data_IF_080411957744
#
_entry.id   IF_080411957744
#
_cell.length_a   1.000
_cell.length_b   1.000
_cell.length_c   1.000
_cell.angle_alpha   90.00
_cell.angle_beta   90.00
_cell.angle_gamma   90.00
#
_symmetry.space_group_name_H-M   'P 1'
#
loop_
_entity.id
_entity.type
_entity.pdbx_description
1 polymer ?
#
# COMPACT_ATOMS: atom_id res chain seq x y z
N UNK A 1 4.68 -2.82 0.24
CA UNK A 1 3.16 -2.59 0.51
C UNK A 1 3.21 -2.53 -0.93
N UNK A 2 2.27 -3.46 -1.06
CA UNK A 2 2.25 -3.80 -2.87
C UNK A 2 1.06 -4.14 -3.27
N UNK A 3 -0.21 -4.57 -2.58
CA UNK A 3 -1.71 -4.78 -2.80
C UNK A 3 -2.13 -3.20 -2.89
N UNK A 4 -2.73 -3.33 -4.14
CA UNK A 4 -3.73 -2.60 -4.83
C UNK A 4 -5.20 -2.57 -4.64
N UNK A 5 -4.94 -3.77 -4.15
CA UNK A 5 -6.89 -4.26 -4.07
C UNK A 5 -6.64 -4.57 -2.70
N UNK A 6 -7.73 -4.25 -1.65
CA UNK A 6 -8.30 -5.12 -0.84
C UNK A 6 -8.92 -6.49 -0.99
N UNK A 7 -8.15 -7.29 -0.09
CA UNK A 7 -8.14 -8.76 -0.07
C UNK A 7 -9.75 -8.82 0.29
N UNK A 8 -10.65 -9.24 -0.60
CA UNK A 8 -12.07 -10.03 -0.03
C UNK A 8 -12.03 -9.99 1.32
N UNK A 9 -11.50 -10.86 1.86
CA UNK A 9 -11.90 -11.09 3.48
C UNK A 9 -11.47 -9.73 4.29
N UNK A 10 -10.55 -8.76 4.44
CA UNK A 10 -10.50 -7.25 4.85
C UNK A 10 -11.49 -6.83 4.15
N UNK A 11 -12.47 -6.62 2.81
CA UNK A 11 -13.40 -6.11 2.65
C UNK A 11 -14.84 -6.65 3.36
N UNK A 12 -14.95 -7.61 3.49
CA UNK A 12 -15.78 -8.60 4.44
C UNK A 12 -15.80 -7.98 5.79
N UNK A 13 -14.51 -8.28 6.56
CA UNK A 13 -14.50 -7.34 7.73
C UNK A 13 -14.61 -6.13 8.18
N UNK A 14 -14.08 -5.39 7.56
CA UNK A 14 -14.93 -3.94 7.18
C UNK A 14 -16.11 -3.51 7.21
N UNK A 15 -16.67 -4.12 6.24
CA UNK A 15 -18.18 -4.05 6.18
C UNK A 15 -19.36 -4.11 7.28
N UNK A 16 -18.76 -5.54 8.27
CA UNK A 16 -19.15 -5.72 9.19
C UNK A 16 -19.47 -4.66 10.32
N UNK A 17 -18.65 -3.71 10.40
CA UNK A 17 -17.87 -3.22 11.33
C UNK A 17 -19.17 -1.68 11.00
N UNK A 18 -19.91 -1.94 12.36
CA UNK A 18 -21.01 -0.61 12.53
C UNK A 18 -19.95 0.94 12.77
N UNK A 19 -20.01 1.71 12.53
CA UNK A 19 -19.20 3.00 13.03
C UNK A 19 -19.50 3.67 14.43
N UNK A 20 -20.95 3.69 14.34
CA UNK A 20 -21.41 3.88 15.71
C UNK A 20 -21.32 2.97 16.62
N UNK A 21 -20.87 1.93 16.23
CA UNK A 21 -20.89 1.06 17.68
C UNK A 21 -19.27 1.46 17.84
N UNK A 22 -18.59 1.18 16.43
CA UNK A 22 -17.17 1.02 17.18
C UNK A 22 -17.10 2.52 17.91
N UNK A 23 -17.18 3.91 17.80
CA UNK A 23 -17.36 5.17 18.53
C UNK A 23 -17.68 4.73 19.98
N UNK A 24 -18.68 4.24 20.14
CA UNK A 24 -18.88 3.73 21.38
C UNK A 24 -18.11 2.78 22.09
N UNK A 25 -17.75 1.87 21.64
CA UNK A 25 -16.54 1.09 22.01
C UNK A 25 -15.02 1.42 22.36
N UNK A 26 -14.80 2.49 21.57
CA UNK A 26 -13.52 3.27 21.78
C UNK A 26 -13.99 4.48 22.68
N UNK A 27 -14.55 4.98 22.98
CA UNK A 27 -15.37 5.53 24.36
C UNK A 27 -15.40 5.09 25.77
N UNK A 28 -15.72 4.11 25.27
CA UNK A 28 -16.09 2.94 26.49
C UNK A 28 -14.71 2.19 26.93
N UNK A 29 -13.79 1.91 25.46
CA UNK A 29 -12.69 1.48 26.39
C UNK A 29 -11.23 2.36 26.63
N UNK A 30 -11.54 3.91 26.53
CA UNK A 30 -10.96 5.17 27.15
C UNK A 30 -11.54 4.95 28.76
N UNK A 31 -12.68 5.23 28.72
CA UNK A 31 -12.98 4.97 30.74
C UNK A 31 -12.94 4.30 31.11
N UNK A 32 -12.75 3.00 30.31
CA UNK A 32 -12.46 1.34 31.30
C UNK A 32 -10.89 1.07 31.11
N UNK A 33 -10.27 2.10 30.97
CA UNK A 33 -8.61 2.34 30.23
C UNK A 33 -8.42 0.98 29.94
N UNK A 34 -8.98 0.04 29.28
CA UNK A 34 -8.43 -0.91 28.89
C UNK A 34 -8.93 -2.01 27.22
N UNK A 35 -8.83 -2.23 26.08
CA UNK A 35 -9.15 -2.55 24.83
C UNK A 35 -10.32 -4.08 24.81
N UNK A 36 -10.81 -3.84 25.95
CA UNK A 36 -11.62 -5.50 26.38
C UNK A 36 -12.53 -5.39 25.34
N UNK A 37 -13.27 -4.39 25.07
CA UNK A 37 -14.63 -4.14 24.63
C UNK A 37 -14.14 -3.91 23.07
N UNK A 38 -13.58 -3.73 22.29
CA UNK A 38 -12.90 -3.47 21.21
C UNK A 38 -12.59 -4.88 20.78
N UNK A 39 -12.39 -5.88 20.99
CA UNK A 39 -11.80 -7.38 20.65
C UNK A 39 -13.13 -7.90 20.07
N UNK A 40 -14.18 -7.80 20.45
CA UNK A 40 -15.08 -8.27 19.65
C UNK A 40 -15.53 -7.62 18.14
N UNK A 41 -14.57 -6.66 17.71
CA UNK A 41 -14.64 -6.53 16.24
C UNK A 41 -13.56 -7.18 15.44
N UNK A 42 -12.40 -7.77 16.19
CA UNK A 42 -11.73 -8.39 15.83
C UNK A 42 -10.95 -7.31 14.74
N UNK A 43 -10.34 -6.21 15.37
CA UNK A 43 -10.11 -5.48 14.29
C UNK A 43 -8.75 -5.65 13.51
N UNK A 44 -8.02 -6.80 14.08
CA UNK A 44 -6.46 -7.69 13.27
C UNK A 44 -6.95 -7.91 12.05
N UNK A 45 -7.61 -8.22 11.68
CA UNK A 45 -8.66 -9.27 10.65
C UNK A 45 -8.79 -7.86 9.19
N UNK A 46 -8.92 -6.82 9.69
CA UNK A 46 -9.57 -5.53 9.17
C UNK A 46 -7.97 -4.73 7.93
N UNK A 47 -6.97 -5.73 7.62
CA UNK A 47 -6.01 -5.04 7.36
C UNK A 47 -4.70 -5.06 8.39
N UNK A 48 -3.28 -4.86 7.77
CA UNK A 48 -2.02 -4.13 8.20
C UNK A 48 -2.45 -2.87 9.15
N UNK A 49 -3.06 -1.84 8.02
CA UNK A 49 -3.54 -0.30 8.51
C UNK A 49 -4.51 -0.18 9.64
N UNK A 50 -5.33 -1.18 9.47
CA UNK A 50 -5.95 -0.93 10.69
C UNK A 50 -5.77 -1.57 12.19
N UNK A 51 -4.88 -2.49 11.98
CA UNK A 51 -4.50 -3.38 12.76
C UNK A 51 -2.97 -2.32 13.76
N UNK A 52 -2.43 -1.70 12.68
CA UNK A 52 -1.34 -1.10 13.45
C UNK A 52 -2.02 -0.10 14.53
N UNK A 53 -3.24 0.80 14.18
CA UNK A 53 -3.79 1.39 14.50
C UNK A 53 -4.44 1.64 16.08
N UNK A 54 -4.80 0.31 15.78
CA UNK A 54 -5.31 -0.44 16.38
C UNK A 54 -4.78 -1.23 17.86
N UNK A 55 -3.07 -1.68 17.57
CA UNK A 55 -2.39 -1.60 18.17
C UNK A 55 -1.40 -0.08 19.00
N UNK A 56 -1.57 0.86 18.18
CA UNK A 56 -1.16 2.47 18.87
C UNK A 56 -2.39 2.69 19.80
N UNK A 57 -3.67 2.33 19.87
CA UNK A 57 -4.19 2.91 20.83
C UNK A 57 -4.39 1.94 22.20
N UNK A 58 -4.79 0.62 21.93
CA UNK A 58 -3.73 -0.26 22.94
C UNK A 58 -2.59 0.23 23.58
N UNK A 59 -1.30 0.67 23.14
CA UNK A 59 -0.27 1.22 23.68
C UNK A 59 -0.78 2.40 24.40
N UNK A 60 -1.39 3.18 23.90
CA UNK A 60 -1.80 4.88 24.41
C UNK A 60 -2.62 4.74 25.69
N UNK A 61 -3.72 3.88 25.67
CA UNK A 61 -4.36 3.13 26.81
C UNK A 61 -3.70 2.63 27.97
N UNK A 62 -2.28 1.83 27.66
CA UNK A 62 -1.73 1.39 28.68
C UNK A 62 -0.60 1.98 29.34
N UNK A 63 -0.09 3.45 28.61
CA UNK A 63 0.33 4.36 28.61
C UNK A 63 -0.59 5.40 29.93
N UNK A 64 -1.19 5.73 29.17
CA UNK A 64 -2.27 6.58 30.03
C UNK A 64 -2.77 6.06 31.89
N UNK A 65 -3.00 4.47 31.40
CA UNK A 65 -3.05 3.67 32.72
C UNK A 65 -2.06 3.87 34.13
N UNK A 66 -0.85 3.90 33.16
CA UNK A 66 0.58 3.64 34.32
C UNK A 66 0.91 5.35 34.56
N UNK A 67 -0.09 6.54 33.58
CA UNK A 67 0.30 7.58 34.41
C UNK A 67 -0.25 8.06 35.65
N UNK A 68 0.88 8.27 36.96
CA UNK A 68 0.12 9.05 37.86
C UNK A 68 0.50 10.29 38.53
N UNK A 69 1.41 10.91 37.59
CA UNK A 69 1.10 12.29 37.60
C UNK A 69 0.33 13.05 37.17
N UNK A 70 -0.11 14.16 37.58
CA UNK A 70 -1.07 15.06 36.91
C UNK A 70 -0.86 15.61 35.59
N UNK A 71 0.45 16.08 35.48
CA UNK A 71 0.72 16.57 34.22
C UNK A 71 0.85 15.12 33.12
N UNK A 72 1.40 14.05 33.73
CA UNK A 72 1.72 13.48 32.53
C UNK A 72 0.48 12.55 32.19
N UNK A 73 -0.89 12.55 33.37
CA UNK A 73 -1.66 11.93 33.02
C UNK A 73 -2.63 12.65 31.87
N UNK A 74 -2.80 13.86 32.27
CA UNK A 74 -3.41 15.29 30.85
C UNK A 74 -2.46 14.73 29.75
N UNK A 75 -1.58 14.51 29.75
CA UNK A 75 -0.56 14.30 28.28
C UNK A 75 -1.06 12.82 27.66
N UNK A 76 -1.30 11.90 28.34
CA UNK A 76 -1.31 10.74 27.76
C UNK A 76 -2.93 10.28 27.51
N UNK A 77 -3.46 11.31 28.59
CA UNK A 77 -4.97 11.35 27.96
C UNK A 77 -5.33 11.76 26.63
N UNK A 78 -5.00 13.17 26.85
CA UNK A 78 -4.85 13.81 25.01
C UNK A 78 -4.30 12.29 24.12
N UNK A 79 -3.29 11.79 24.41
CA UNK A 79 -2.98 10.72 23.37
C UNK A 79 -3.64 9.43 23.08
N UNK A 80 -4.63 9.07 24.22
CA UNK A 80 -5.86 8.16 24.27
C UNK A 80 -6.65 8.15 23.30
N UNK A 81 -7.06 9.68 23.36
CA UNK A 81 -8.19 10.26 22.70
C UNK A 81 -7.99 10.23 21.27
N UNK A 82 -6.97 10.77 21.19
CA UNK A 82 -6.38 10.60 19.54
C UNK A 82 -5.91 9.70 18.82
N UNK A 83 -5.47 8.47 19.89
CA UNK A 83 -5.48 7.58 19.06
C UNK A 83 -6.77 6.76 18.80
N UNK A 84 -7.73 6.97 19.60
CA UNK A 84 -8.90 6.35 19.31
C UNK A 84 -10.11 6.69 18.17
N UNK A 85 -9.65 8.54 18.37
CA UNK A 85 -10.14 9.23 16.71
C UNK A 85 -9.43 8.54 15.70
N UNK A 86 -7.88 8.44 15.23
CA UNK A 86 -6.88 8.11 14.57
C UNK A 86 -7.71 6.64 14.22
N UNK A 87 -7.69 5.63 15.01
CA UNK A 87 -8.61 4.50 15.11
C UNK A 87 -9.83 4.41 14.02
N UNK A 88 -10.86 4.69 14.63
CA UNK A 88 -12.06 5.27 14.12
C UNK A 88 -12.03 5.97 12.65
N UNK A 89 -11.34 6.99 11.91
CA UNK A 89 -10.67 7.55 11.25
C UNK A 89 -10.54 6.21 10.49
N UNK A 90 -9.16 5.74 10.44
CA UNK A 90 -8.65 4.69 9.44
C UNK A 90 -9.65 3.86 9.23
N UNK A 91 -10.64 3.37 10.38
CA UNK A 91 -11.92 2.11 9.91
C UNK A 91 -12.67 2.43 8.51
N UNK A 92 -13.13 3.75 8.96
CA UNK A 92 -14.22 4.68 8.46
C UNK A 92 -13.88 4.94 6.83
N UNK A 93 -11.62 5.58 6.47
CA UNK A 93 -11.06 5.45 5.27
C UNK A 93 -10.97 4.30 4.66
N UNK A 94 -10.89 2.95 5.69
CA UNK A 94 -10.90 1.75 4.81
C UNK A 94 -12.70 1.18 4.40
N UNK A 95 -13.25 1.63 4.64
CA UNK A 95 -14.84 1.37 4.63
C UNK A 95 -15.20 1.69 3.57
N UNK A 96 -14.81 2.98 3.44
CA UNK A 96 -14.67 4.54 2.11
C UNK A 96 -14.22 3.97 0.95
N UNK A 97 -12.53 3.61 0.95
CA UNK A 97 -12.07 2.44 0.17
C UNK A 97 -12.57 1.40 -0.27
N UNK A 98 -12.86 0.57 0.34
CA UNK A 98 -13.18 -0.83 -0.17
C UNK A 98 -15.11 -0.44 -1.04
N UNK A 99 -15.83 0.37 -0.76
CA UNK A 99 -16.61 0.61 -1.07
C UNK A 99 -16.67 0.93 -2.62
N UNK A 100 -15.18 2.32 -2.67
CA UNK A 100 -15.09 2.46 -3.87
C UNK A 100 -14.43 1.87 -4.89
N UNK A 101 -13.35 0.83 -4.03
CA UNK A 101 -12.89 -0.60 -5.12
C UNK A 101 -13.95 -1.23 -5.33
N UNK A 102 -14.80 -1.37 -4.58
CA UNK A 102 -16.13 -2.56 -5.15
C UNK A 102 -17.10 -1.60 -6.35
N UNK A 103 -17.06 -0.75 -6.77
CA UNK A 103 -17.67 0.20 -7.69
C UNK A 103 -16.73 -0.04 -8.77
N UNK A 104 -15.34 0.56 -8.36
CA UNK A 104 -14.92 -0.15 -9.79
C UNK A 104 -14.66 -0.83 -10.07
N UNK A 105 -14.37 -2.18 -9.42
CA UNK A 105 -14.38 -3.46 -9.86
C UNK A 105 -15.57 -4.08 -10.70
N UNK A 106 -16.45 -3.40 -10.84
CA UNK A 106 -17.31 -3.69 -11.86
C UNK A 106 -17.23 -3.03 -13.46
N UNK A 107 -15.83 -2.40 -13.34
CA UNK A 107 -16.12 -1.92 -14.57
C UNK A 107 -14.42 -2.07 -15.32
N UNK A 108 -13.53 -2.28 -14.09
CA UNK A 108 -12.17 -2.69 -14.48
C UNK A 108 -11.45 -3.42 -13.17
N UNK A 109 -10.28 -4.25 -13.49
CA UNK A 109 -9.96 -4.86 -12.43
C UNK A 109 -8.28 -5.40 -12.84
N UNK A 110 -7.45 -4.72 -11.59
CA UNK A 110 -5.72 -4.84 -12.00
C UNK A 110 -5.51 -5.96 -11.21
N UNK A 111 -4.84 -6.76 -11.90
CA UNK A 111 -4.27 -7.87 -10.90
C UNK A 111 -3.01 -7.58 -10.66
N UNK A 112 -2.86 -7.63 -8.90
CA UNK A 112 -1.73 -6.97 -8.14
C UNK A 112 -1.40 -8.05 -7.54
N UNK A 113 -1.42 -9.67 -8.12
CA UNK A 113 -0.69 -11.07 -7.87
C UNK A 113 0.12 -11.31 -8.80
N UNK A 114 1.85 -10.69 -8.70
CA UNK A 114 2.60 -10.39 -9.66
C UNK A 114 3.78 -10.98 -8.65
N UNK A 115 3.92 -12.09 -9.11
CA UNK A 115 5.35 -13.12 -8.36
C UNK A 115 6.06 -12.34 -8.65
N UNK A 116 7.47 -12.52 -8.03
CA UNK A 116 9.08 -11.72 -7.92
C UNK A 116 9.81 -12.77 -8.82
N UNK A 117 10.53 -13.01 -10.15
CA UNK A 117 11.47 -13.63 -10.75
C UNK A 117 12.22 -14.39 -9.19
N UNK A 118 12.53 -15.71 -9.32
CA UNK A 118 13.73 -16.53 -8.95
C UNK A 118 15.25 -15.28 -8.59
N UNK A 119 15.29 -15.03 -9.66
CA UNK A 119 16.53 -14.04 -9.57
C UNK A 119 16.47 -13.26 -10.87
N UNK A 120 17.27 -11.70 -10.44
CA UNK A 120 16.99 -10.82 -11.07
C UNK A 120 17.83 -10.48 -12.03
N UNK A 121 17.98 -10.22 -13.36
CA UNK A 121 18.58 -9.38 -14.34
C UNK A 121 18.46 -7.73 -14.20
N UNK A 122 19.69 -6.67 -14.58
CA UNK A 122 20.08 -5.36 -14.73
C UNK A 122 18.94 -5.13 -15.38
N UNK A 123 18.12 -5.75 -16.51
CA UNK A 123 17.22 -5.04 -17.06
C UNK A 123 15.59 -6.17 -16.46
N UNK A 124 14.57 -5.49 -15.88
CA UNK A 124 13.44 -5.80 -15.07
C UNK A 124 12.69 -5.29 -15.93
N UNK A 125 11.60 -6.72 -15.67
CA UNK A 125 10.34 -6.54 -16.54
C UNK A 125 9.44 -6.80 -15.89
N UNK A 126 7.80 -6.16 -15.78
CA UNK A 126 7.11 -6.31 -14.94
C UNK A 126 5.92 -6.54 -15.73
N UNK A 127 5.21 -7.54 -15.67
CA UNK A 127 4.00 -7.47 -16.30
C UNK A 127 2.63 -7.29 -15.59
N UNK A 128 1.94 -6.38 -15.53
CA UNK A 128 0.83 -6.76 -15.28
C UNK A 128 -0.82 -6.50 -16.33
N UNK A 129 -1.47 -8.08 -15.78
CA UNK A 129 -2.83 -7.94 -16.40
C UNK A 129 -3.69 -7.34 -15.88
N UNK A 130 -5.04 -6.60 -16.81
CA UNK A 130 -5.94 -6.24 -16.08
C UNK A 130 -7.29 -6.46 -17.06
N UNK A 131 -8.08 -6.70 -16.85
CA UNK A 131 -9.57 -6.88 -17.45
C UNK A 131 -10.48 -5.45 -17.07
N UNK A 132 -11.18 -5.04 -18.67
CA UNK A 132 -12.20 -3.86 -18.37
C UNK A 132 -13.44 -4.35 -19.27
N UNK A 133 -14.32 -3.55 -18.93
CA UNK A 133 -15.36 -3.39 -19.65
C UNK A 133 -16.05 -2.08 -19.24
N UNK A 134 -16.93 -1.53 -20.70
CA UNK A 134 -17.79 -0.63 -20.90
C UNK A 134 -19.05 -0.18 -19.69
N UNK A 135 -19.94 -1.59 -19.84
CA UNK A 135 -21.00 -1.61 -19.49
C UNK A 135 -21.17 -2.51 -18.32
N UNK A 136 -22.30 -2.64 -17.77
CA UNK A 136 -22.25 -3.87 -16.41
C UNK A 136 -22.57 -5.06 -17.63
N UNK A 137 -23.46 -4.75 -18.65
CA UNK A 137 -23.50 -6.03 -19.45
C UNK A 137 -22.79 -6.22 -20.32
N UNK A 138 -21.45 -5.13 -20.99
CA UNK A 138 -20.43 -5.97 -21.64
C UNK A 138 -19.64 -6.94 -20.86
N UNK A 139 -19.16 -7.96 -22.08
CA UNK A 139 -18.18 -9.20 -21.68
C UNK A 139 -16.76 -8.20 -21.17
N UNK A 140 -15.99 -9.14 -20.75
CA UNK A 140 -14.57 -8.63 -19.85
C UNK A 140 -13.29 -8.40 -21.14
N UNK A 141 -12.95 -7.57 -21.13
CA UNK A 141 -11.91 -7.57 -22.49
C UNK A 141 -10.70 -7.31 -21.45
N UNK A 142 -9.57 -8.61 -21.63
CA UNK A 142 -8.66 -8.51 -21.38
C UNK A 142 -7.18 -8.07 -21.74
N UNK A 143 -6.19 -7.20 -21.12
CA UNK A 143 -5.04 -6.48 -21.43
C UNK A 143 -4.32 -7.23 -20.81
N UNK A 144 -2.90 -6.54 -21.27
CA UNK A 144 -1.53 -6.73 -20.18
C UNK A 144 -0.34 -5.71 -20.91
N UNK A 145 0.07 -4.85 -19.69
CA UNK A 145 0.99 -4.36 -20.04
C UNK A 145 2.52 -4.44 -19.17
N UNK A 146 3.47 -4.50 -20.14
CA UNK A 146 5.02 -4.84 -20.15
C UNK A 146 6.22 -3.59 -19.43
N UNK A 147 6.22 -3.57 -18.24
CA UNK A 147 6.64 -2.08 -17.85
C UNK A 147 8.13 -2.76 -17.96
N UNK A 148 9.13 -1.65 -18.41
CA UNK A 148 10.60 -2.74 -18.99
C UNK A 148 11.44 -1.56 -17.95
N UNK A 149 12.59 -1.99 -17.25
CA UNK A 149 13.79 -0.91 -16.79
C UNK A 149 14.85 -1.53 -16.71
N UNK A 150 15.70 -0.58 -17.15
CA UNK A 150 17.50 -0.93 -16.95
C UNK A 150 18.19 -0.27 -15.91
N UNK A 151 18.17 -0.83 -14.93
CA UNK A 151 18.60 -0.49 -13.48
C UNK A 151 20.03 -0.03 -13.58
N UNK A 152 20.28 0.88 -13.10
CA UNK A 152 21.74 1.77 -13.12
C UNK A 152 22.59 1.18 -11.94
N UNK A 153 22.95 0.22 -12.20
CA UNK A 153 23.74 -0.55 -10.54
C UNK A 153 25.15 0.44 -10.55
N UNK A 154 25.24 1.23 -11.12
CA UNK A 154 26.73 2.03 -11.50
C UNK A 154 26.84 2.35 -9.53
N UNK A 155 27.93 1.72 -8.93
CA UNK A 155 28.38 2.31 -7.74
C UNK A 155 28.10 3.83 -7.37
N UNK A 156 27.72 3.75 -5.96
CA UNK A 156 27.94 5.42 -5.63
C UNK A 156 29.13 5.99 -5.07
N UNK A 157 29.86 6.27 -6.05
CA UNK A 157 31.29 6.71 -5.65
C UNK A 157 32.02 7.93 -4.21
N UNK A 158 30.54 8.74 -4.08
CA UNK A 158 30.29 9.36 -3.16
C UNK A 158 30.37 8.84 -2.05
N UNK A 159 30.19 7.69 -1.71
CA UNK A 159 29.75 6.56 -0.57
C UNK A 159 31.12 6.17 0.07
N UNK A 160 31.28 5.99 1.31
CA UNK A 160 32.69 5.81 2.03
C UNK A 160 33.20 4.91 1.41
N UNK A 161 34.35 4.29 1.15
CA UNK A 161 34.70 3.02 0.78
C UNK A 161 34.17 2.13 1.94
N UNK A 162 34.15 0.22 2.01
CA UNK A 162 34.12 0.16 3.08
C UNK A 162 35.88 -0.58 3.20
N UNK A 163 35.89 -0.43 4.55
CA UNK A 163 37.03 -1.16 5.36
C UNK A 163 37.38 -2.69 5.21
N UNK A 164 37.35 -3.00 3.99
CA UNK A 164 37.15 -4.54 3.99
C UNK A 164 36.25 -4.94 2.60
N UNK A 165 37.10 -5.45 2.04
CA UNK A 165 36.30 -6.10 0.55
C UNK A 165 35.16 -6.96 1.05
N UNK A 166 34.05 -6.25 0.46
CA UNK A 166 32.74 -7.49 0.60
C UNK A 166 33.00 -9.04 0.12
N UNK A 167 32.94 -10.00 0.53
CA UNK A 167 32.85 -11.47 -0.53
C UNK A 167 31.76 -11.41 -1.63
N UNK A 168 32.20 -12.02 -2.42
CA UNK A 168 31.41 -12.14 -3.36
C UNK A 168 30.09 -12.59 -3.56
N UNK A 169 29.98 -13.26 -2.65
CA UNK A 169 28.73 -13.87 -2.42
C UNK A 169 28.01 -12.64 -1.76
N UNK A 170 28.20 -11.63 -1.09
CA UNK A 170 27.75 -10.36 -0.37
C UNK A 170 27.19 -9.75 -1.10
N UNK A 171 28.22 -9.14 -1.86
CA UNK A 171 28.47 -8.54 -3.07
C UNK A 171 26.94 -8.64 -4.28
N UNK A 172 26.84 -10.15 -4.52
CA UNK A 172 25.61 -10.51 -5.38
C UNK A 172 24.45 -10.75 -4.26
N UNK A 173 24.33 -10.81 -3.20
CA UNK A 173 23.46 -10.65 -2.30
C UNK A 173 22.43 -9.12 -2.51
N UNK A 174 23.55 -8.27 -1.96
CA UNK A 174 23.28 -6.87 -2.45
C UNK A 174 22.76 -6.25 -3.35
N UNK A 175 23.28 -7.09 -4.46
CA UNK A 175 22.36 -6.94 -6.19
C UNK A 175 21.78 -7.06 -5.99
N UNK A 176 21.04 -8.41 -5.71
CA UNK A 176 19.79 -9.13 -5.87
C UNK A 176 18.83 -8.57 -4.70
N UNK A 177 19.42 -7.79 -3.74
CA UNK A 177 18.30 -7.29 -2.89
C UNK A 177 18.08 -5.87 -3.32
N UNK A 178 19.16 -5.07 -3.93
CA UNK A 178 18.85 -3.84 -4.65
C UNK A 178 18.09 -4.30 -6.07
N UNK A 179 18.15 -5.43 -6.62
CA UNK A 179 17.37 -5.47 -8.19
C UNK A 179 15.77 -5.85 -7.76
N UNK A 180 15.75 -6.17 -6.63
CA UNK A 180 14.11 -6.59 -5.88
C UNK A 180 13.65 -5.41 -5.36
N UNK A 181 14.35 -4.17 -4.98
CA UNK A 181 13.23 -3.11 -4.79
C UNK A 181 13.46 -2.46 -5.94
N UNK A 182 13.83 -2.13 -6.70
CA UNK A 182 13.52 -1.30 -7.65
C UNK A 182 12.48 -2.23 -8.23
N UNK A 183 12.27 -3.63 -8.66
CA UNK A 183 11.27 -4.48 -9.09
C UNK A 183 9.83 -3.88 -8.08
N UNK A 184 10.35 -4.36 -7.20
CA UNK A 184 9.34 -3.72 -6.41
C UNK A 184 8.55 -2.52 -6.73
N UNK A 185 9.50 -1.76 -7.00
CA UNK A 185 9.03 -0.19 -6.77
C UNK A 185 8.36 -0.01 -7.99
N UNK A 186 9.15 -0.22 -9.32
CA UNK A 186 8.52 -0.65 -10.57
C UNK A 186 7.09 -1.39 -10.84
N UNK A 187 7.09 -2.34 -10.11
CA UNK A 187 5.70 -2.90 -9.82
C UNK A 187 4.39 -2.02 -9.32
N UNK A 188 4.62 -1.79 -7.98
CA UNK A 188 3.94 -0.44 -7.33
C UNK A 188 3.52 0.52 -8.36
N UNK A 189 4.86 1.05 -8.95
CA UNK A 189 4.06 2.81 -9.50
C UNK A 189 3.20 1.96 -11.12
N UNK A 190 3.93 0.69 -11.58
CA UNK A 190 2.92 0.36 -12.61
C UNK A 190 1.54 0.19 -12.12
N UNK A 191 1.28 -0.69 -11.23
CA UNK A 191 -0.22 -1.10 -10.48
C UNK A 191 -0.72 0.43 -10.82
N UNK A 192 -0.62 1.32 -9.87
CA UNK A 192 -0.75 2.66 -10.13
C UNK A 192 -1.17 3.37 -11.08
N UNK A 193 0.14 3.62 -12.08
CA UNK A 193 -0.36 4.01 -13.33
C UNK A 193 -1.77 3.28 -14.02
N UNK A 194 -1.84 2.10 -14.27
CA UNK A 194 -2.90 1.23 -14.70
C UNK A 194 -4.25 1.59 -13.96
N UNK A 195 -4.35 1.59 -12.62
CA UNK A 195 -5.13 1.60 -12.45
C UNK A 195 -6.19 3.59 -12.30
N UNK A 196 -5.18 4.06 -12.19
CA UNK A 196 -5.15 5.63 -12.05
C UNK A 196 -5.33 6.03 -13.37
N UNK A 197 -4.91 5.77 -14.72
CA UNK A 197 -5.73 5.26 -16.00
C UNK A 197 -7.05 4.81 -16.34
N UNK A 198 -7.35 3.91 -15.52
CA UNK A 198 -8.93 3.56 -15.47
C UNK A 198 -9.28 4.33 -14.85
N UNK A 199 -9.25 5.15 -13.55
CA UNK A 199 -10.21 5.96 -12.43
C UNK A 199 -10.49 7.08 -13.79
N UNK A 200 -9.36 7.61 -14.62
CA UNK A 200 -10.06 8.53 -15.45
C UNK A 200 -10.97 8.78 -16.37
N UNK A 201 -11.28 7.10 -16.44
CA UNK A 201 -12.37 6.89 -17.44
C UNK A 201 -11.81 6.76 -19.24
N UNK A 202 -10.42 6.49 -18.97
CA UNK A 202 -9.82 6.14 -20.50
C UNK A 202 -9.74 4.49 -20.89
N UNK A 203 -10.11 4.17 -21.97
CA UNK A 203 -10.16 2.78 -22.68
C UNK A 203 -9.28 2.43 -22.01
N UNK A 204 -8.97 0.85 -22.07
CA UNK A 204 -8.08 0.01 -21.48
C UNK A 204 -7.61 -0.57 -22.93
N UNK A 205 -8.58 -0.33 -24.19
CA UNK A 205 -7.63 -0.67 -25.31
C UNK A 205 -6.51 -0.14 -25.70
N UNK A 206 -6.10 1.08 -25.71
CA UNK A 206 -5.46 1.86 -25.76
C UNK A 206 -4.40 2.13 -24.70
N UNK A 207 -4.12 1.23 -23.57
CA UNK A 207 -3.06 1.10 -22.98
C UNK A 207 -1.78 0.14 -24.05
N UNK A 208 -0.98 0.72 -23.84
CA UNK A 208 0.53 -0.27 -25.07
C UNK A 208 0.95 -1.41 -24.44
N UNK A 209 1.31 -2.32 -25.48
CA UNK A 209 1.57 -4.00 -24.69
C UNK A 209 2.99 -3.45 -24.20
N UNK A 210 3.69 -2.96 -24.32
CA UNK A 210 4.86 -2.33 -24.11
C UNK A 210 5.41 -1.18 -23.28
N UNK A 211 6.19 -1.02 -22.37
CA UNK A 211 6.65 0.36 -21.91
C UNK A 211 7.51 0.31 -21.29
N UNK A 212 8.62 1.35 -21.47
CA UNK A 212 10.15 1.55 -21.09
C UNK A 212 9.80 2.72 -19.92
N UNK A 213 10.21 2.33 -18.72
CA UNK A 213 10.06 3.25 -17.35
C UNK A 213 11.26 4.16 -18.25
N UNK A 214 10.72 5.79 -17.56
CA UNK A 214 11.92 6.60 -17.58
C UNK A 214 12.09 6.86 -16.18
N UNK A 215 13.47 6.67 -15.72
CA UNK A 215 14.38 6.98 -14.91
C UNK A 215 14.17 8.49 -14.92
N UNK A 216 14.18 9.20 -13.25
CA UNK A 216 14.52 10.49 -12.98
C UNK A 216 15.78 10.35 -13.49
N UNK A 217 16.44 11.94 -13.89
CA UNK A 217 17.44 11.95 -14.22
C UNK A 217 18.27 12.72 -13.04
N UNK A 218 17.64 13.50 -12.07
CA UNK A 218 18.36 13.38 -10.45
C UNK A 218 18.82 12.36 -9.74
N UNK A 219 17.77 11.37 -9.58
CA UNK A 219 18.03 10.51 -8.48
C UNK A 219 18.39 9.29 -9.61
N UNK A 220 18.42 9.03 -10.89
CA UNK A 220 18.33 7.66 -11.73
C UNK A 220 17.53 6.66 -11.24
N UNK A 221 16.92 6.68 -10.14
CA UNK A 221 16.01 5.86 -10.12
C UNK A 221 14.51 6.21 -10.66
N UNK A 222 13.49 5.21 -10.09
CA UNK A 222 12.12 5.38 -10.82
C UNK A 222 11.16 6.19 -9.49
N UNK A 223 10.64 7.13 -9.86
CA UNK A 223 9.35 7.91 -9.38
C UNK A 223 8.04 8.04 -9.76
N UNK A 224 7.30 8.40 -9.28
CA UNK A 224 5.91 8.51 -9.78
C UNK A 224 5.81 8.54 -11.18
N UNK A 225 6.43 9.63 -11.93
CA UNK A 225 6.17 9.69 -13.48
C UNK A 225 6.61 8.64 -14.45
N UNK A 226 7.27 7.58 -13.74
CA UNK A 226 8.44 6.71 -14.25
C UNK A 226 7.54 5.85 -15.36
N UNK A 227 5.95 5.39 -14.57
CA UNK A 227 5.79 4.40 -15.28
C UNK A 227 4.43 5.29 -16.14
N UNK A 228 4.09 6.48 -16.81
CA UNK A 228 3.17 7.21 -17.20
C UNK A 228 3.13 7.01 -18.61
N UNK A 229 2.45 5.94 -18.98
CA UNK A 229 2.33 5.56 -20.55
C UNK A 229 1.22 6.49 -21.40
N UNK A 230 0.57 7.51 -20.48
CA UNK A 230 -0.53 8.45 -21.28
C UNK A 230 0.05 10.07 -20.93
N UNK A 231 -0.10 10.69 -22.42
CA UNK A 231 -0.13 11.65 -21.89
C UNK A 231 -0.95 12.53 -21.24
N UNK A 232 -0.46 13.60 -20.32
CA UNK A 232 -1.31 14.31 -19.53
C UNK A 232 -1.65 15.17 -20.41
N UNK A 233 -2.69 15.89 -20.76
CA UNK A 233 -3.18 17.04 -21.10
C UNK A 233 -2.49 18.43 -20.44
N UNK A 234 -1.58 19.05 -20.94
CA UNK A 234 -1.00 20.25 -20.77
C UNK A 234 -1.56 21.47 -20.67
#
# INVERSE_FOLDING_TARGET
MSEINIPRGERDALKAIDIGVLDKLVEQCFYDEQVGALRVLRLEVCGPYVASKFRGYEKALADHRKAKAAKKRAETEYSARRAGSDLADAIQQMQYRAATEEKEEQFFYVDDRIMPPHRFSDRIDVRISYQWRKTIEDEWVYGSITFSHNVDLRPDYMAPLPNRKPSVTKQEQERQEKLYREWDDLKGLGLYAVKKYFKAGHDGAKIPQTFQAIPDSYTRGLNNLSTQFWPVPS
#
